data_IF_503872046820
#
_entry.id   IF_503872046820
#
_cell.length_a   1.000
_cell.length_b   1.000
_cell.length_c   1.000
_cell.angle_alpha   90.00
_cell.angle_beta   90.00
_cell.angle_gamma   90.00
#
_symmetry.space_group_name_H-M   'P 1'
#
loop_
_entity.id
_entity.type
_entity.pdbx_description
1 polymer ?
#
# COMPACT_ATOMS: atom_id res chain seq x y z
N UNK A 1 -13.64 12.62 18.31
CA UNK A 1 -14.11 11.38 17.69
C UNK A 1 -13.20 9.59 18.50
N UNK A 2 -13.73 8.58 18.66
CA UNK A 2 -13.18 7.66 19.37
C UNK A 2 -12.30 6.76 18.02
N UNK A 3 -11.63 5.66 18.35
CA UNK A 3 -10.91 4.68 17.66
C UNK A 3 -12.58 3.84 17.20
N UNK A 4 -13.16 3.57 17.99
CA UNK A 4 -14.52 2.63 17.75
C UNK A 4 -15.32 3.56 16.61
N UNK A 5 -15.52 4.35 16.83
CA UNK A 5 -16.41 5.03 15.84
C UNK A 5 -16.18 5.00 14.42
N UNK A 6 -14.89 5.31 14.50
CA UNK A 6 -14.06 5.29 13.14
C UNK A 6 -14.14 4.18 12.58
N UNK A 7 -13.74 2.98 13.33
CA UNK A 7 -13.66 1.91 12.97
C UNK A 7 -15.67 1.07 12.27
N UNK A 8 -16.37 1.70 12.75
CA UNK A 8 -17.60 1.68 12.81
C UNK A 8 -17.84 2.33 11.27
N UNK A 9 -17.83 3.38 11.31
CA UNK A 9 -18.17 4.25 9.84
C UNK A 9 -16.73 3.68 8.55
N UNK A 10 -15.59 3.12 9.35
CA UNK A 10 -15.51 2.40 7.80
C UNK A 10 -16.02 0.94 7.44
N UNK A 11 -16.41 0.39 8.58
CA UNK A 11 -17.50 -0.86 8.17
C UNK A 11 -18.97 -0.53 7.76
N UNK A 12 -19.53 0.65 7.72
CA UNK A 12 -20.80 0.67 7.23
C UNK A 12 -20.57 1.49 5.61
N UNK A 13 -19.25 1.82 5.42
CA UNK A 13 -18.82 2.20 4.15
C UNK A 13 -18.03 0.70 2.88
N UNK A 14 -18.99 0.43 2.03
CA UNK A 14 -18.79 -0.50 1.12
C UNK A 14 -17.07 -0.27 0.75
N UNK A 15 -17.23 0.60 -0.31
CA UNK A 15 -16.02 1.34 -0.46
C UNK A 15 -14.92 1.84 0.11
N UNK A 16 -14.95 1.56 1.34
CA UNK A 16 -14.09 1.81 2.51
C UNK A 16 -12.45 1.22 2.31
N UNK A 17 -12.44 0.60 1.85
CA UNK A 17 -10.77 0.21 0.93
C UNK A 17 -10.21 0.17 -0.35
N UNK A 18 -11.25 0.83 -1.46
CA UNK A 18 -11.07 1.23 -2.59
C UNK A 18 -11.65 2.61 -3.11
N UNK A 19 -12.26 3.47 -2.23
CA UNK A 19 -12.33 5.23 -2.62
C UNK A 19 -11.37 5.77 -2.80
N UNK A 20 -10.17 5.87 -2.20
CA UNK A 20 -8.61 6.52 -2.34
C UNK A 20 -8.37 5.92 -3.77
N UNK A 21 -8.72 4.86 -4.29
CA UNK A 21 -7.78 4.52 -5.22
C UNK A 21 -8.95 4.20 -6.74
N UNK A 22 -10.05 5.59 -6.35
CA UNK A 22 -11.10 5.72 -7.23
C UNK A 22 -9.62 7.01 -8.21
N UNK A 23 -10.36 6.98 -9.72
CA UNK A 23 -9.38 8.51 -10.22
C UNK A 23 -9.75 9.60 -10.14
N UNK A 24 -10.97 10.11 -9.10
CA UNK A 24 -10.86 11.30 -9.11
C UNK A 24 -10.26 11.53 -7.71
N UNK A 25 -9.90 10.07 -6.92
CA UNK A 25 -9.47 10.61 -5.11
C UNK A 25 -7.60 9.96 -5.42
N UNK A 26 -7.39 9.38 -5.96
CA UNK A 26 -6.28 8.65 -6.47
C UNK A 26 -4.79 10.34 -6.13
N UNK A 27 -5.05 11.53 -6.89
CA UNK A 27 -3.91 12.21 -6.84
C UNK A 27 -3.23 12.26 -5.98
N UNK A 28 -3.52 12.57 -4.44
CA UNK A 28 -2.69 12.19 -3.16
C UNK A 28 -1.93 11.17 -3.26
N UNK A 29 -1.93 9.73 -3.84
CA UNK A 29 -1.10 8.58 -3.47
C UNK A 29 -0.15 8.83 -4.22
N UNK A 30 -0.31 9.00 -6.18
CA UNK A 30 0.24 9.50 -6.82
C UNK A 30 1.51 10.57 -6.67
N UNK A 31 1.15 11.71 -5.92
CA UNK A 31 2.14 12.97 -5.38
C UNK A 31 3.05 12.12 -4.05
N UNK A 32 2.21 11.56 -3.36
CA UNK A 32 3.60 10.82 -2.33
C UNK A 32 4.26 9.48 -2.65
N UNK A 33 4.02 9.24 -4.07
CA UNK A 33 4.55 8.19 -4.88
C UNK A 33 5.95 8.52 -5.42
N UNK A 34 5.46 9.69 -6.51
CA UNK A 34 6.77 10.18 -7.00
C UNK A 34 7.75 10.29 -6.26
N UNK A 35 8.14 11.13 -5.14
CA UNK A 35 9.42 11.18 -4.30
C UNK A 35 9.98 9.71 -4.32
N UNK A 36 9.62 8.53 -3.83
CA UNK A 36 9.92 7.28 -4.05
C UNK A 36 10.35 7.22 -5.43
N UNK A 37 10.05 7.04 -6.50
CA UNK A 37 9.92 6.67 -7.70
C UNK A 37 11.52 7.13 -8.24
N UNK A 38 11.55 8.52 -7.96
CA UNK A 38 12.81 9.64 -8.46
C UNK A 38 14.18 9.18 -7.88
N UNK A 39 13.94 9.12 -6.32
CA UNK A 39 14.80 8.07 -6.06
C UNK A 39 15.33 6.76 -6.03
N UNK A 40 14.50 6.34 -7.03
CA UNK A 40 14.71 4.86 -7.69
C UNK A 40 15.27 5.33 -9.15
N UNK A 41 15.45 6.26 -9.70
CA UNK A 41 15.71 6.44 -11.31
C UNK A 41 14.72 7.03 -11.96
N UNK A 42 13.97 6.50 -11.60
CA UNK A 42 12.58 7.33 -12.38
C UNK A 42 12.72 8.58 -12.98
N UNK A 43 12.31 9.19 -13.85
CA UNK A 43 12.05 10.15 -14.77
C UNK A 43 10.32 10.23 -14.86
N UNK A 44 9.72 10.47 -13.52
CA UNK A 44 8.37 11.09 -13.81
C UNK A 44 7.47 11.83 -13.16
N UNK A 45 6.66 12.66 -13.66
CA UNK A 45 6.56 13.85 -13.24
C UNK A 45 4.35 13.08 -12.91
N UNK A 46 3.97 14.30 -12.35
CA UNK A 46 2.67 14.30 -12.11
C UNK A 46 1.58 14.24 -13.00
N UNK A 47 1.70 15.51 -14.35
CA UNK A 47 0.82 15.70 -15.02
C UNK A 47 1.17 14.43 -16.08
N UNK A 48 2.26 14.63 -16.75
CA UNK A 48 2.92 13.76 -17.35
C UNK A 48 2.55 12.02 -17.50
N UNK A 49 2.43 11.57 -16.43
CA UNK A 49 2.87 10.29 -15.93
C UNK A 49 1.28 9.95 -14.96
N UNK A 50 0.90 10.83 -15.24
CA UNK A 50 -0.67 10.56 -13.97
C UNK A 50 -1.54 8.95 -14.16
N UNK A 51 -1.89 8.83 -15.37
CA UNK A 51 -2.54 7.37 -15.50
C UNK A 51 -1.61 6.47 -15.71
N UNK A 52 0.09 6.27 -16.00
CA UNK A 52 0.56 5.28 -15.81
C UNK A 52 0.96 4.97 -14.15
N UNK A 53 0.83 6.28 -13.44
CA UNK A 53 0.98 6.10 -12.04
C UNK A 53 -0.05 5.72 -11.32
N UNK A 54 -1.28 5.80 -11.61
CA UNK A 54 -2.63 5.43 -11.08
C UNK A 54 -2.75 4.18 -11.26
N UNK A 55 -2.44 3.51 -12.68
CA UNK A 55 -2.52 2.00 -13.12
C UNK A 55 -1.48 1.17 -11.76
N UNK A 56 0.23 2.20 -12.24
CA UNK A 56 0.78 0.97 -11.00
C UNK A 56 0.23 0.94 -9.77
N UNK A 57 -0.36 1.64 -9.51
CA UNK A 57 -0.96 1.98 -8.09
C UNK A 57 -1.94 0.94 -7.87
N UNK A 58 -2.92 1.09 -8.74
CA UNK A 58 -4.01 -0.17 -8.91
C UNK A 58 -3.38 -1.25 -8.51
N UNK A 59 -2.53 -1.73 -9.50
CA UNK A 59 -1.77 -2.91 -10.52
C UNK A 59 -1.21 -3.41 -8.69
N UNK A 60 -0.77 -2.77 -8.33
CA UNK A 60 -0.42 -2.99 -6.25
C UNK A 60 -1.27 -3.36 -5.78
N UNK A 61 -2.27 -2.46 -5.61
CA UNK A 61 -3.50 -2.49 -4.88
C UNK A 61 -4.23 -4.02 -5.36
N UNK A 62 -4.65 -4.39 -5.94
CA UNK A 62 -4.55 -5.83 -7.42
C UNK A 62 -4.30 -6.74 -6.26
N UNK A 63 -2.96 -6.77 -6.35
CA UNK A 63 -1.62 -7.73 -5.90
C UNK A 63 -1.57 -7.47 -4.17
N UNK A 64 -2.31 -7.08 -3.65
CA UNK A 64 -2.72 -6.54 -2.13
C UNK A 64 -4.08 -7.49 -2.23
N UNK A 65 -5.23 -8.00 -2.92
CA UNK A 65 -6.56 -8.42 -2.75
C UNK A 65 -7.08 -7.21 -2.59
N UNK A 66 -6.96 -6.04 -3.10
CA UNK A 66 -7.93 -4.43 -2.92
C UNK A 66 -7.94 -4.76 -1.30
N UNK A 67 -6.87 -4.75 -0.49
CA UNK A 67 -7.24 -4.42 1.05
C UNK A 67 -5.37 -3.51 1.72
N UNK A 68 -5.48 -3.28 2.22
CA UNK A 68 -4.01 -2.80 2.82
C UNK A 68 -3.42 -3.89 3.34
N UNK A 69 -1.81 -3.97 3.01
CA UNK A 69 -1.12 -4.71 3.27
C UNK A 69 -1.06 -6.18 4.11
N UNK A 70 -1.23 -5.63 5.89
CA UNK A 70 -1.60 -6.46 6.81
C UNK A 70 -3.03 -6.30 6.88
N UNK A 71 -4.06 -6.27 6.01
CA UNK A 71 -5.35 -6.66 6.31
C UNK A 71 -5.74 -7.71 7.32
N UNK A 72 -6.07 -7.98 8.29
CA UNK A 72 -6.67 -9.18 9.29
C UNK A 72 -8.10 -9.09 8.51
N UNK A 73 -8.76 -10.36 8.01
CA UNK A 73 -10.27 -10.43 7.80
C UNK A 73 -10.77 -11.31 9.25
N UNK A 74 -12.11 -11.35 9.25
CA UNK A 74 -12.95 -12.53 10.24
C UNK A 74 -13.03 -11.69 11.77
N UNK A 75 -12.97 -10.29 12.00
CA UNK A 75 -13.12 -9.59 12.80
C UNK A 75 -14.35 -8.40 12.52
N UNK A 76 -15.04 -8.43 14.11
CA UNK A 76 -16.30 -7.41 13.68
C UNK A 76 -16.07 -6.10 13.58
N UNK A 77 -15.17 -5.65 13.51
CA UNK A 77 -14.99 -4.19 13.03
C UNK A 77 -13.19 -4.22 12.52
N UNK A 78 -13.09 -3.37 11.16
CA UNK A 78 -12.21 -3.41 11.22
C UNK A 78 -10.91 -3.04 11.58
N UNK A 79 -10.08 -4.44 11.48
CA UNK A 79 -8.46 -3.95 12.22
C UNK A 79 -7.31 -3.03 10.94
N UNK A 80 -8.02 -2.16 10.55
CA UNK A 80 -6.94 -1.28 9.54
C UNK A 80 -8.29 0.13 10.00
N UNK A 81 -7.13 0.89 10.51
CA UNK A 81 -7.53 2.10 10.49
C UNK A 81 -6.74 3.69 10.19
N UNK A 82 -7.24 4.83 10.10
CA UNK A 82 -6.60 6.09 9.94
C UNK A 82 -6.09 6.32 10.99
N UNK A 83 -5.28 7.32 10.61
CA UNK A 83 -4.63 8.10 11.94
C UNK A 83 -5.33 9.18 12.68
N UNK A 84 -5.02 9.59 13.81
CA UNK A 84 -6.60 9.99 14.59
C UNK A 84 -6.97 11.66 14.26
N UNK A 85 -5.79 12.30 13.46
CA UNK A 85 -6.68 13.31 12.63
C UNK A 85 -6.98 12.98 11.19
N UNK A 86 -7.61 11.45 10.85
CA UNK A 86 -7.87 11.71 9.75
C UNK A 86 -9.89 10.57 10.16
N UNK A 87 -9.51 10.92 11.44
CA UNK A 87 -11.03 9.66 11.71
C UNK A 87 -12.11 10.36 10.97
N UNK A 88 -12.60 11.62 10.92
CA UNK A 88 -13.34 11.70 9.58
C UNK A 88 -13.44 11.13 8.58
N UNK A 89 -12.69 10.55 7.90
CA UNK A 89 -12.81 9.74 6.84
C UNK A 89 -13.51 8.51 6.90
N UNK A 90 -14.41 7.94 6.61
CA UNK A 90 -15.05 6.82 6.65
C UNK A 90 -14.45 6.05 5.47
N UNK A 91 -13.27 5.75 5.15
CA UNK A 91 -12.41 5.25 3.96
C UNK A 91 -10.71 5.67 4.56
N UNK A 92 -10.17 4.29 4.41
CA UNK A 92 -9.00 3.89 4.24
C UNK A 92 -8.05 5.15 3.38
N UNK A 93 -7.46 6.03 4.43
CA UNK A 93 -6.24 6.92 3.84
C UNK A 93 -5.07 6.38 3.58
N UNK A 94 -4.57 5.48 2.72
CA UNK A 94 -3.36 4.77 2.21
C UNK A 94 -2.05 5.79 2.25
N UNK A 95 -1.02 4.60 3.13
CA UNK A 95 0.11 5.47 3.30
C UNK A 95 1.39 4.48 2.35
N UNK A 96 2.36 4.64 1.95
CA UNK A 96 3.39 4.17 1.40
C UNK A 96 4.24 3.04 2.90
N UNK A 97 4.27 2.13 2.41
CA UNK A 97 5.13 1.53 3.71
C UNK A 97 6.16 0.47 2.98
N UNK A 98 7.19 1.11 3.60
CA UNK A 98 8.36 -0.02 3.29
C UNK A 98 8.18 -1.62 3.80
N UNK A 99 8.47 -2.44 3.01
CA UNK A 99 8.05 -3.66 3.22
C UNK A 99 9.67 -4.23 4.19
N UNK A 100 11.13 -3.54 3.78
CA UNK A 100 12.35 -4.01 4.01
C UNK A 100 12.47 -2.18 4.68
N UNK A 101 13.09 -2.16 6.08
CA UNK A 101 13.05 -0.87 6.33
C UNK A 101 14.84 -0.35 5.66
N UNK A 102 14.78 1.00 5.79
CA UNK A 102 15.67 1.63 4.23
C UNK A 102 17.27 1.72 5.27
N UNK A 103 17.29 0.78 6.09
CA UNK A 103 18.68 0.63 6.95
C UNK A 103 18.78 -0.41 6.59
N UNK A 104 18.05 -1.82 5.82
CA UNK A 104 18.25 -2.76 5.46
C UNK A 104 18.35 -3.48 4.04
N UNK A 105 17.68 -2.36 2.78
CA UNK A 105 17.38 -2.28 2.16
C UNK A 105 18.37 -2.00 0.88
N UNK A 106 19.80 -1.03 1.49
CA UNK A 106 20.57 -0.81 1.02
C UNK A 106 20.12 0.56 -0.16
N UNK A 107 20.57 0.14 -1.70
CA UNK A 107 20.38 1.18 -2.27
C UNK A 107 18.53 0.29 -3.26
N UNK A 108 18.64 0.03 -2.31
CA UNK A 108 17.13 -1.33 -2.83
C UNK A 108 15.74 -0.29 -2.08
N UNK A 109 16.11 0.66 -1.15
CA UNK A 109 15.27 1.15 -0.09
C UNK A 109 13.88 1.40 -0.78
N UNK A 110 14.16 2.41 -1.79
CA UNK A 110 12.97 2.96 -3.00
C UNK A 110 12.29 2.34 -3.39
N UNK A 111 12.83 1.28 -4.27
CA UNK A 111 12.30 0.29 -5.32
C UNK A 111 10.91 -0.01 -5.20
N UNK A 112 10.35 0.07 -6.04
CA UNK A 112 8.73 -0.02 -6.18
C UNK A 112 8.18 -1.41 -5.33
N UNK A 113 9.12 -2.57 -5.64
CA UNK A 113 8.74 -3.71 -5.39
C UNK A 113 9.17 -3.45 -3.28
N UNK A 114 9.38 -2.81 -3.16
CA UNK A 114 9.54 -2.88 -1.66
C UNK A 114 8.76 -1.72 -1.00
N UNK A 115 7.79 -1.29 -2.23
CA UNK A 115 6.52 -0.36 -1.62
C UNK A 115 5.16 -0.94 -1.63
N UNK A 116 4.58 -0.88 -0.60
CA UNK A 116 2.98 -1.13 -0.59
C UNK A 116 2.14 -0.17 0.30
N UNK A 117 0.93 -0.61 0.25
CA UNK A 117 -0.30 0.45 0.72
C UNK A 117 -0.31 -0.03 1.46
N UNK A 118 -0.56 0.67 3.00
CA UNK A 118 -0.81 0.36 4.47
C UNK A 118 -1.71 1.49 4.81
N UNK A 119 -2.74 0.67 5.96
CA UNK A 119 -3.24 2.02 6.86
C UNK A 119 -2.53 2.37 7.98
N UNK A 120 -2.77 3.59 8.59
CA UNK A 120 -1.72 4.19 9.65
C UNK A 120 -1.88 3.13 11.13
N UNK A 121 -2.75 2.07 10.60
CA UNK A 121 -2.23 0.91 11.89
C UNK A 121 -0.93 0.18 11.22
N UNK A 122 -1.28 -0.28 9.92
CA UNK A 122 -0.37 -1.20 9.20
C UNK A 122 1.02 -0.71 9.50
N UNK A 123 1.41 0.91 9.52
CA UNK A 123 2.40 1.59 9.32
C UNK A 123 2.94 1.55 10.98
N UNK A 124 2.60 1.90 11.89
CA UNK A 124 2.48 1.64 13.11
C UNK A 124 2.99 0.58 13.78
N UNK A 125 3.23 -0.75 13.13
CA UNK A 125 3.28 -2.13 13.32
C UNK A 125 4.73 -2.53 12.71
N UNK A 126 4.78 -1.87 11.89
CA UNK A 126 6.15 -1.96 10.73
C UNK A 126 7.34 -0.72 11.69
N UNK A 127 6.73 0.09 12.25
CA UNK A 127 7.64 1.39 12.26
C UNK A 127 8.07 0.98 14.08
N UNK A 128 7.81 0.19 14.60
CA UNK A 128 8.07 -0.67 15.84
C UNK A 128 9.76 -1.72 15.21
N UNK A 129 10.18 -1.66 14.20
CA UNK A 129 11.31 -1.84 13.51
C UNK A 129 11.38 -3.74 13.24
N UNK A 130 10.02 -4.54 13.21
CA UNK A 130 10.01 -5.72 13.37
C UNK A 130 9.90 -5.87 11.89
N UNK A 131 10.34 -6.93 11.11
CA UNK A 131 10.51 -7.62 9.89
C UNK A 131 9.25 -8.05 9.56
N UNK A 132 9.30 -7.78 8.21
CA UNK A 132 7.84 -8.99 8.24
C UNK A 132 8.39 -10.39 7.94
N UNK A 133 9.60 -10.66 8.16
CA UNK A 133 9.73 -12.34 8.62
C UNK A 133 9.33 -12.33 10.18
N UNK A 134 9.58 -11.66 10.96
CA UNK A 134 9.16 -11.29 12.29
C UNK A 134 7.52 -11.59 12.03
N UNK A 135 7.15 -10.92 11.54
CA UNK A 135 5.75 -10.97 11.90
C UNK A 135 4.72 -12.70 11.29
N UNK A 136 5.83 -12.52 10.27
CA UNK A 136 5.51 -14.52 9.90
C UNK A 136 5.44 -15.14 11.18
N UNK A 137 6.40 -14.85 12.02
CA UNK A 137 7.17 -16.20 12.64
C UNK A 137 5.85 -16.09 14.09
N UNK A 138 4.83 -15.11 14.56
CA UNK A 138 3.64 -15.01 15.23
C UNK A 138 2.48 -15.75 14.54
N UNK A 139 2.66 -16.48 13.53
CA UNK A 139 1.66 -17.34 12.66
C UNK A 139 0.41 -16.93 12.39
N UNK A 140 -0.72 -17.64 12.26
CA UNK A 140 -2.30 -17.29 12.07
C UNK A 140 -2.33 -16.57 10.75
N UNK A 141 -3.47 -15.78 11.04
CA UNK A 141 -4.45 -15.57 9.61
C UNK A 141 -3.05 -13.91 9.47
N UNK A 142 -2.48 -13.32 9.89
CA UNK A 142 -1.47 -12.70 9.54
C UNK A 142 -0.19 -12.90 8.61
N UNK A 143 0.15 -14.01 9.08
CA UNK A 143 1.11 -14.84 8.69
C UNK A 143 0.70 -15.27 6.83
N UNK A 144 -0.10 -15.83 6.88
CA UNK A 144 -1.02 -16.12 5.89
C UNK A 144 -1.40 -15.34 4.86
N UNK A 145 -1.80 -14.28 5.58
CA UNK A 145 -1.86 -13.03 4.64
C UNK A 145 -0.39 -12.30 3.71
N UNK A 146 0.30 -12.28 4.63
CA UNK A 146 1.53 -11.67 4.11
C UNK A 146 2.02 -12.64 3.23
N UNK A 147 1.60 -13.74 3.22
CA UNK A 147 2.33 -14.99 2.07
C UNK A 147 1.48 -14.72 0.99
N UNK A 148 0.59 -14.64 0.96
CA UNK A 148 -1.13 -14.46 0.13
C UNK A 148 -0.51 -13.50 -0.98
N UNK A 149 -0.07 -12.24 -0.29
CA UNK A 149 0.26 -10.89 -0.96
C UNK A 149 1.59 -10.75 -1.50
N UNK A 150 2.57 -11.50 -0.76
CA UNK A 150 4.13 -11.59 -1.49
C UNK A 150 4.11 -12.40 -2.49
N UNK A 151 3.13 -13.11 -2.45
CA UNK A 151 3.11 -14.72 -3.68
C UNK A 151 2.23 -13.55 -5.01
N UNK A 152 1.11 -12.78 -4.59
CA UNK A 152 0.43 -12.27 -5.61
C UNK A 152 1.68 -10.89 -6.10
N UNK A 153 2.17 -10.54 -5.67
CA UNK A 153 3.15 -9.24 -5.88
C UNK A 153 4.25 -10.19 -6.80
N UNK A 154 5.00 -10.85 -6.23
CA UNK A 154 5.71 -11.87 -6.95
C UNK A 154 4.92 -11.77 -8.73
N UNK A 155 4.05 -12.50 -8.87
CA UNK A 155 3.28 -12.69 -9.72
C UNK A 155 3.57 -11.34 -10.92
N UNK A 156 2.74 -10.11 -10.07
CA UNK A 156 2.71 -8.95 -11.07
C UNK A 156 3.88 -8.67 -11.10
N UNK A 157 5.23 -8.89 -10.07
CA UNK A 157 6.43 -8.07 -10.97
C UNK A 157 6.88 -8.95 -11.97
N UNK A 158 6.53 -10.08 -12.19
CA UNK A 158 6.78 -10.71 -13.04
C UNK A 158 6.22 -10.91 -14.69
N UNK A 159 4.70 -9.71 -14.30
CA UNK A 159 3.70 -9.99 -15.57
C UNK A 159 4.52 -8.70 -16.65
N UNK A 160 4.05 -9.21 -17.56
CA UNK A 160 4.37 -8.55 -18.89
C UNK A 160 3.74 -7.31 -18.87
N UNK A 161 2.73 -6.86 -18.26
CA UNK A 161 1.98 -5.82 -18.00
C UNK A 161 2.38 -5.32 -16.95
N UNK A 162 3.33 -5.37 -15.88
CA UNK A 162 4.30 -4.84 -14.84
C UNK A 162 5.37 -4.03 -15.80
N UNK A 163 6.09 -4.89 -16.70
CA UNK A 163 7.34 -4.54 -17.17
C UNK A 163 7.25 -3.72 -18.18
N UNK A 164 5.94 -3.60 -19.36
CA UNK A 164 5.97 -3.13 -20.08
C UNK A 164 5.66 -1.48 -18.72
N UNK A 165 5.23 -1.05 -17.85
CA UNK A 165 5.06 -0.39 -17.69
C UNK A 165 5.51 0.52 -16.68
N UNK A 166 6.77 -0.53 -16.10
CA UNK A 166 7.84 0.21 -15.43
C UNK A 166 9.22 0.68 -16.14
N UNK A 167 9.25 0.14 -17.53
CA UNK A 167 10.19 0.48 -18.88
C UNK A 167 9.68 1.41 -19.25
N UNK A 168 8.29 2.01 -19.33
CA UNK A 168 7.83 2.78 -19.77
C UNK A 168 7.60 4.19 -19.64
N UNK A 169 7.89 4.35 -17.86
CA UNK A 169 8.21 5.17 -16.68
C UNK A 169 9.78 5.42 -16.31
N UNK A 170 10.57 4.69 -16.84
CA UNK A 170 12.01 4.57 -16.73
C UNK A 170 12.34 5.67 -18.16
N UNK A 171 11.86 5.33 -19.10
CA UNK A 171 12.66 5.87 -20.66
C UNK A 171 11.45 7.45 -20.89
N UNK A 172 10.53 7.70 -20.03
CA UNK A 172 9.70 9.04 -20.27
C UNK A 172 10.74 9.99 -19.67
#
# INVERSE_FOLDING_TARGET
>A
MKLIDHRKALSENVDAYSYELRDENIERLIRSLIPHLKSSGFNVSFKASFDNLSEMIKMLFEAQDHRPFFHVEGTELPLCWNSPKDWDKNYIKYEWGHLRSRNQAQDKSHKIENLGLYSARCNQHIQSSMHIEELMIYGGILAQRISNVLTERRKLFNSCRWNALVKYLLES
#
